data_IF_102454099968
#
_entry.id   IF_102454099968
#
_cell.length_a   1.000
_cell.length_b   1.000
_cell.length_c   1.000
_cell.angle_alpha   90.00
_cell.angle_beta   90.00
_cell.angle_gamma   90.00
#
_symmetry.space_group_name_H-M   'P 1'
#
loop_
_entity.id
_entity.type
_entity.pdbx_description
1 polymer ?
#
# COMPACT_ATOMS: atom_id res chain seq x y z
N UNK A 1 32.06 -5.43 -37.28
CA UNK A 1 31.10 -4.20 -37.28
C UNK A 1 30.31 -5.32 -36.11
N UNK A 2 30.12 -4.97 -35.05
CA UNK A 2 28.88 -5.37 -34.34
C UNK A 2 27.94 -4.64 -34.28
N UNK A 3 27.05 -5.54 -34.84
CA UNK A 3 25.73 -4.82 -34.59
C UNK A 3 25.06 -4.79 -33.02
N UNK A 4 24.86 -3.21 -32.84
CA UNK A 4 24.70 -2.92 -31.63
C UNK A 4 23.00 -2.85 -31.63
N UNK A 5 22.45 -3.83 -31.02
CA UNK A 5 20.81 -4.24 -30.29
C UNK A 5 20.23 -3.10 -29.94
N UNK A 6 19.44 -2.67 -30.72
CA UNK A 6 18.42 -1.47 -30.43
C UNK A 6 17.80 -1.76 -29.13
N UNK A 7 18.75 -1.11 -27.99
CA UNK A 7 17.72 -0.67 -26.60
C UNK A 7 16.48 -0.32 -26.72
N UNK A 8 15.62 -1.61 -26.66
CA UNK A 8 14.35 -1.37 -26.50
C UNK A 8 13.95 -0.33 -25.50
N UNK A 9 13.75 0.89 -25.53
CA UNK A 9 13.41 2.04 -24.23
C UNK A 9 12.91 1.26 -23.41
N UNK A 10 12.20 1.58 -21.98
CA UNK A 10 11.60 0.41 -21.31
C UNK A 10 10.15 1.51 -21.46
N UNK A 11 8.76 0.41 -21.74
CA UNK A 11 7.33 0.91 -22.26
C UNK A 11 7.14 2.26 -21.06
N UNK A 12 6.68 3.01 -21.09
CA UNK A 12 5.73 3.33 -19.73
C UNK A 12 4.59 2.39 -19.27
N UNK A 13 4.53 2.90 -18.40
CA UNK A 13 3.46 1.45 -17.17
C UNK A 13 2.31 3.11 -16.36
N UNK A 14 1.23 2.74 -16.74
CA UNK A 14 0.54 3.37 -15.71
C UNK A 14 0.03 2.39 -14.65
N UNK A 15 -0.05 3.03 -13.25
CA UNK A 15 -0.56 1.96 -11.74
C UNK A 15 -1.84 2.97 -11.73
N UNK A 16 -2.57 2.37 -11.33
CA UNK A 16 -4.01 2.96 -10.55
C UNK A 16 -3.81 2.91 -9.02
N UNK A 17 -3.70 3.80 -8.39
CA UNK A 17 -3.70 3.41 -6.91
C UNK A 17 -4.82 4.43 -6.10
N UNK A 18 -5.49 4.11 -4.93
CA UNK A 18 -6.22 4.38 -4.57
C UNK A 18 -6.38 4.58 -3.09
N UNK A 19 -6.34 5.47 -2.40
CA UNK A 19 -5.91 6.24 -1.29
C UNK A 19 -7.28 6.04 -0.42
N UNK A 20 -7.41 5.80 1.05
CA UNK A 20 -8.42 5.73 1.72
C UNK A 20 -7.85 6.07 3.14
N UNK A 21 -8.77 7.38 3.33
CA UNK A 21 -8.72 7.67 5.16
C UNK A 21 -9.86 7.62 5.66
N UNK A 22 -10.29 7.69 6.64
CA UNK A 22 -10.94 7.28 7.75
C UNK A 22 -10.98 7.36 9.01
N UNK A 23 -11.31 8.41 10.19
CA UNK A 23 -11.43 8.61 11.21
C UNK A 23 -12.39 7.57 11.40
N UNK A 24 -12.07 5.95 12.25
CA UNK A 24 -13.11 4.85 12.41
C UNK A 24 -13.69 5.44 13.93
N UNK A 25 -13.21 6.13 14.87
CA UNK A 25 -14.17 6.79 16.30
C UNK A 25 -13.98 5.37 17.27
N UNK A 26 -13.19 4.36 16.85
CA UNK A 26 -13.20 3.05 17.55
C UNK A 26 -13.77 2.22 17.38
N UNK A 27 -15.06 2.42 15.97
CA UNK A 27 -15.37 1.56 15.37
C UNK A 27 -15.24 0.31 14.47
N UNK A 28 -15.67 -0.91 15.06
CA UNK A 28 -15.33 -2.16 13.77
C UNK A 28 -15.75 -1.44 12.59
N UNK A 29 -15.00 -2.52 11.69
CA UNK A 29 -15.13 -2.48 9.98
C UNK A 29 -16.65 -3.41 10.13
N UNK A 30 -17.53 -1.93 9.26
CA UNK A 30 -19.12 -2.90 9.01
C UNK A 30 -18.94 -4.02 8.07
N UNK A 31 -19.74 -4.63 7.93
CA UNK A 31 -20.12 -5.82 7.01
C UNK A 31 -20.28 -6.00 5.30
N UNK A 32 -19.84 -4.16 4.96
CA UNK A 32 -19.69 -4.03 3.32
C UNK A 32 -19.11 -3.30 3.32
N UNK A 33 -17.62 -2.86 2.30
CA UNK A 33 -16.87 -1.94 2.22
C UNK A 33 -16.83 -1.62 0.69
N UNK A 34 -17.48 -2.21 -0.27
CA UNK A 34 -17.59 -2.36 -1.68
C UNK A 34 -17.77 -1.16 -2.17
N UNK A 35 -18.32 0.05 -1.89
CA UNK A 35 -18.50 1.47 -2.36
C UNK A 35 -17.23 1.89 -2.45
N UNK A 36 -16.50 1.48 -1.22
CA UNK A 36 -15.43 2.84 -0.11
C UNK A 36 -14.38 1.93 -1.23
N UNK A 37 -14.05 0.78 -1.73
CA UNK A 37 -12.92 0.28 -2.07
C UNK A 37 -13.29 0.52 -3.14
N UNK A 38 -14.51 1.18 -4.43
CA UNK A 38 -14.41 0.75 -6.08
C UNK A 38 -14.38 -0.91 -5.88
N UNK A 39 -14.74 -1.98 -5.17
CA UNK A 39 -15.25 -3.57 -6.07
C UNK A 39 -15.99 -3.70 -6.48
N UNK A 40 -17.31 -2.56 -6.77
CA UNK A 40 -18.17 -3.04 -7.88
C UNK A 40 -17.45 -2.00 -9.61
N UNK A 41 -16.64 -1.12 -9.30
CA UNK A 41 -16.56 -0.49 -10.37
C UNK A 41 -15.06 -1.14 -11.57
N UNK A 42 -15.71 -2.12 -12.60
CA UNK A 42 -15.32 -2.89 -13.55
C UNK A 42 -14.64 -2.05 -14.49
N UNK A 43 -14.48 -0.44 -14.32
CA UNK A 43 -14.06 0.38 -15.30
C UNK A 43 -12.71 0.20 -14.89
N UNK A 44 -12.17 0.36 -13.33
CA UNK A 44 -11.00 0.27 -12.33
C UNK A 44 -10.10 -0.74 -12.45
N UNK A 45 -8.78 -0.76 -13.23
CA UNK A 45 -8.05 -1.97 -12.92
C UNK A 45 -7.19 -1.36 -11.72
N UNK A 46 -7.68 -1.25 -10.39
CA UNK A 46 -6.79 -0.48 -9.26
C UNK A 46 -5.73 -1.92 -9.24
N UNK A 47 -4.40 -1.21 -8.86
CA UNK A 47 -3.02 -2.02 -8.91
C UNK A 47 -2.54 -1.44 -7.14
N UNK A 48 -3.03 -0.75 -6.53
CA UNK A 48 -2.53 -0.82 -5.28
C UNK A 48 -3.71 0.38 -4.25
N UNK A 49 -4.03 -0.64 -3.12
CA UNK A 49 -4.25 0.41 -2.37
C UNK A 49 -3.99 0.95 -0.97
N UNK A 50 -4.06 1.87 -0.52
CA UNK A 50 -3.29 2.46 0.44
C UNK A 50 -4.81 2.92 0.95
N UNK A 51 -4.66 2.55 2.79
CA UNK A 51 -5.60 2.86 3.69
C UNK A 51 -5.08 2.95 4.88
N UNK A 52 -5.90 4.58 5.25
CA UNK A 52 -5.74 4.94 6.43
C UNK A 52 -6.15 5.25 7.71
N UNK A 53 -6.35 4.81 8.85
CA UNK A 53 -7.29 4.97 9.49
C UNK A 53 -6.77 5.24 10.86
N UNK A 54 -7.60 6.27 11.60
CA UNK A 54 -7.80 6.77 13.06
C UNK A 54 -8.94 6.84 14.06
N UNK A 55 -8.35 6.75 15.26
CA UNK A 55 -9.11 6.65 16.26
C UNK A 55 -9.31 4.92 16.47
N UNK A 56 -8.79 3.94 15.56
CA UNK A 56 -9.20 2.72 15.81
C UNK A 56 -9.10 2.16 17.38
N UNK A 57 -9.48 0.97 17.62
CA UNK A 57 -9.91 0.50 18.91
C UNK A 57 -8.53 0.39 19.10
N UNK A 58 -7.99 0.75 20.63
CA UNK A 58 -6.89 -0.13 21.05
C UNK A 58 -7.15 -0.82 22.35
N UNK A 59 -8.17 -1.70 22.43
CA UNK A 59 -8.67 -2.51 23.41
C UNK A 59 -6.94 -3.32 23.49
N UNK A 60 -7.38 -4.65 24.66
CA UNK A 60 -6.13 -5.96 25.41
C UNK A 60 -5.01 -6.07 23.96
N UNK A 61 -5.52 -5.95 23.22
CA UNK A 61 -4.23 -5.93 22.09
C UNK A 61 -2.88 -4.85 22.35
N UNK A 62 -3.15 -4.23 22.57
CA UNK A 62 -2.17 -3.28 22.98
C UNK A 62 -1.31 -3.79 24.48
N UNK A 63 -2.03 -4.78 24.71
CA UNK A 63 -1.11 -5.54 26.25
C UNK A 63 -0.57 -6.97 25.92
N UNK A 64 -1.31 -7.34 24.82
CA UNK A 64 -0.43 -8.34 24.32
C UNK A 64 0.51 -8.33 22.78
N UNK A 65 1.42 -9.05 22.63
CA UNK A 65 2.80 -8.68 21.70
C UNK A 65 2.10 -8.17 20.28
N UNK A 66 2.50 -6.88 19.92
CA UNK A 66 1.64 -6.01 18.64
C UNK A 66 1.92 -7.08 17.23
N UNK A 67 3.30 -8.46 17.40
CA UNK A 67 3.33 -9.49 16.45
C UNK A 67 2.08 -10.85 16.65
N UNK A 68 1.12 -10.67 17.60
CA UNK A 68 0.60 -12.15 17.86
C UNK A 68 -0.77 -12.08 17.03
N UNK A 69 -1.28 -10.87 16.85
CA UNK A 69 -2.65 -10.90 16.29
C UNK A 69 -2.98 -9.54 15.52
N UNK A 70 -3.29 -10.04 14.47
CA UNK A 70 -3.80 -8.80 13.27
C UNK A 70 -5.19 -8.56 14.13
N UNK A 71 -5.27 -6.99 13.45
CA UNK A 71 -6.41 -6.13 13.68
C UNK A 71 -7.75 -6.72 13.17
N UNK A 72 -8.92 -6.22 13.48
CA UNK A 72 -9.65 -6.71 12.57
C UNK A 72 -10.14 -5.84 11.56
N UNK A 73 -9.42 -4.64 11.37
CA UNK A 73 -9.52 -3.98 9.98
C UNK A 73 -8.82 -4.73 8.83
N UNK A 74 -7.41 -4.87 9.71
CA UNK A 74 -6.25 -5.72 8.74
C UNK A 74 -6.89 -6.88 8.53
N UNK A 75 -7.53 -7.61 8.99
CA UNK A 75 -8.25 -8.93 8.72
C UNK A 75 -9.18 -8.91 7.66
N UNK A 76 -10.24 -7.86 8.29
CA UNK A 76 -11.31 -7.45 6.97
C UNK A 76 -10.78 -6.97 6.20
N UNK A 77 -9.73 -6.08 5.32
CA UNK A 77 -9.53 -5.60 4.57
C UNK A 77 -8.71 -7.39 3.96
N UNK A 78 -7.89 -7.61 4.21
CA UNK A 78 -6.96 -8.86 3.69
C UNK A 78 -8.22 -9.65 2.99
N UNK A 79 -9.06 -10.55 3.85
CA UNK A 79 -10.29 -11.36 3.49
C UNK A 79 -10.75 -10.51 2.13
N UNK A 80 -10.98 -9.47 1.93
CA UNK A 80 -12.00 -8.78 0.68
C UNK A 80 -10.81 -8.46 -0.42
N UNK A 81 -9.46 -7.77 -0.31
CA UNK A 81 -9.09 -8.43 -1.18
C UNK A 81 -8.25 -8.79 -2.12
N UNK A 82 -7.84 -10.19 -1.20
CA UNK A 82 -7.23 -11.34 -1.30
C UNK A 82 -7.58 -12.10 -2.75
N UNK A 83 -9.31 -12.29 -2.74
CA UNK A 83 -9.92 -12.94 -4.06
C UNK A 83 -9.40 -12.14 -5.22
N UNK A 84 -9.47 -10.75 -5.27
CA UNK A 84 -9.00 -9.81 -6.29
C UNK A 84 -7.31 -9.52 -6.29
N UNK A 85 -6.54 -10.72 -6.09
CA UNK A 85 -5.35 -11.06 -6.29
C UNK A 85 -4.12 -9.97 -5.47
N UNK A 86 -4.76 -8.86 -4.54
CA UNK A 86 -4.31 -8.00 -4.10
C UNK A 86 -3.56 -8.40 -2.57
N UNK A 87 -2.28 -8.39 -2.13
CA UNK A 87 -1.60 -8.98 -1.07
C UNK A 87 -1.30 -7.62 -0.41
N UNK A 88 -1.40 -7.90 1.19
CA UNK A 88 -0.85 -7.09 2.24
C UNK A 88 0.72 -7.30 2.05
N UNK A 89 1.03 -6.04 1.70
CA UNK A 89 2.45 -5.85 1.17
C UNK A 89 3.51 -5.18 2.61
N UNK A 90 2.94 -4.10 3.32
CA UNK A 90 3.63 -3.72 4.67
C UNK A 90 1.79 -2.89 5.23
N UNK A 91 2.38 -2.46 6.60
CA UNK A 91 1.33 -1.96 7.91
C UNK A 91 2.64 -1.09 8.67
N UNK A 92 2.09 -0.41 9.36
CA UNK A 92 2.26 0.48 10.41
C UNK A 92 1.25 1.06 11.40
N UNK A 93 1.69 0.72 12.15
CA UNK A 93 0.66 1.06 13.48
C UNK A 93 1.09 1.87 14.72
N UNK A 94 0.22 3.08 14.89
CA UNK A 94 1.09 4.01 16.50
C UNK A 94 -0.61 4.16 17.18
N UNK A 95 -0.67 3.36 18.06
CA UNK A 95 -1.86 3.52 18.92
C UNK A 95 -3.30 3.26 18.24
N UNK A 96 -4.01 4.20 17.94
CA UNK A 96 -5.78 4.04 17.09
C UNK A 96 -4.73 4.91 15.33
N UNK A 97 -3.37 4.76 15.09
CA UNK A 97 -3.34 4.93 13.89
C UNK A 97 -3.29 3.85 13.19
N UNK A 98 -3.34 3.67 11.72
CA UNK A 98 -2.73 2.36 11.23
C UNK A 98 -2.59 2.91 9.87
N UNK A 99 -1.88 2.42 9.12
CA UNK A 99 -1.67 2.31 7.81
C UNK A 99 -0.99 1.03 6.50
N UNK A 100 -2.12 0.83 5.98
CA UNK A 100 -1.84 -0.50 5.26
C UNK A 100 -1.68 -0.43 4.00
N UNK A 101 -0.68 -1.27 3.57
CA UNK A 101 -0.73 -0.84 1.59
C UNK A 101 -1.12 -2.60 0.98
N UNK A 102 -1.93 -2.43 0.03
CA UNK A 102 -1.89 -3.63 -0.41
C UNK A 102 -1.53 -3.35 -1.90
N UNK A 103 -1.07 -4.82 -2.79
CA UNK A 103 -1.00 -4.37 -4.19
C UNK A 103 -1.11 -5.48 -5.01
N UNK A 104 -1.50 -5.74 -6.31
CA UNK A 104 -1.73 -6.58 -6.82
C UNK A 104 -0.41 -7.68 -7.34
N UNK A 105 -0.42 -9.12 -6.68
CA UNK A 105 0.67 -9.44 -6.65
C UNK A 105 1.65 -9.37 -7.42
N UNK A 106 1.56 -9.20 -8.81
CA UNK A 106 2.10 -8.95 -9.88
C UNK A 106 3.12 -7.58 -9.69
N UNK A 107 2.90 -6.79 -9.00
CA UNK A 107 3.81 -5.34 -9.08
C UNK A 107 4.63 -5.66 -7.58
N UNK A 108 4.49 -6.86 -6.41
CA UNK A 108 5.24 -6.80 -5.65
C UNK A 108 6.84 -7.00 -5.89
N UNK A 109 7.56 -7.57 -6.77
CA UNK A 109 8.79 -7.93 -7.45
C UNK A 109 9.40 -6.09 -7.86
N UNK A 110 8.56 -5.61 -7.46
CA UNK A 110 9.09 -3.80 -8.37
C UNK A 110 8.37 -2.94 -6.35
N UNK A 111 8.38 -3.65 -5.56
CA UNK A 111 8.08 -2.61 -4.80
C UNK A 111 9.17 -3.15 -3.66
N UNK A 112 10.31 -2.37 -3.05
CA UNK A 112 10.71 -2.56 -2.13
C UNK A 112 10.54 -1.84 -0.65
N UNK A 113 10.24 -2.50 0.46
CA UNK A 113 9.74 -1.65 1.78
C UNK A 113 11.10 -1.20 2.53
N UNK A 114 11.75 -0.38 2.04
CA UNK A 114 12.52 0.86 2.99
C UNK A 114 12.97 0.77 4.61
N UNK A 115 11.60 1.10 5.13
CA UNK A 115 11.15 1.42 6.40
C UNK A 115 10.02 1.73 6.93
N UNK A 116 9.22 1.25 7.93
CA UNK A 116 8.28 1.96 8.73
C UNK A 116 9.03 2.77 9.62
N UNK A 117 7.79 4.02 9.52
CA UNK A 117 8.34 4.48 10.95
C UNK A 117 6.32 5.32 11.65
N UNK A 118 7.25 5.59 12.91
CA UNK A 118 6.11 6.17 13.97
C UNK A 118 6.54 7.40 14.48
N UNK A 119 5.78 8.56 13.93
CA UNK A 119 6.53 10.12 14.83
C UNK A 119 5.16 10.45 16.07
N UNK A 120 5.40 9.60 17.14
CA UNK A 120 4.33 10.72 17.90
C UNK A 120 4.76 11.99 18.28
N UNK A 121 2.96 12.61 18.72
CA UNK A 121 3.49 13.80 18.59
C UNK A 121 2.03 14.43 19.85
N UNK A 122 1.47 13.76 20.58
CA UNK A 122 0.69 13.54 21.51
C UNK A 122 0.59 13.83 22.71
N UNK A 123 0.30 13.83 24.19
CA UNK A 123 0.66 14.64 25.25
C UNK A 123 2.39 14.58 25.46
N UNK A 124 2.94 15.80 25.67
CA UNK A 124 4.04 15.90 25.76
C UNK A 124 5.17 15.95 24.50
N UNK A 125 4.48 15.20 23.48
CA UNK A 125 5.21 15.27 22.35
C UNK A 125 6.17 13.86 22.19
N UNK A 126 5.33 13.08 23.03
CA UNK A 126 6.15 11.43 23.23
C UNK A 126 4.81 10.57 23.15
N UNK A 127 3.08 10.92 23.44
CA UNK A 127 2.64 10.22 23.50
C UNK A 127 1.97 10.18 21.91
N UNK A 128 1.39 8.37 21.52
CA UNK A 128 0.95 8.14 20.48
C UNK A 128 -0.50 8.20 20.02
N UNK A 129 -0.98 8.97 20.99
CA UNK A 129 -2.67 8.97 20.31
C UNK A 129 -2.81 10.53 19.46
N UNK A 130 -1.52 10.82 18.74
CA UNK A 130 -1.69 11.64 17.85
C UNK A 130 -0.35 11.82 16.92
N UNK A 131 -0.08 12.20 15.94
CA UNK A 131 1.23 12.58 15.25
C UNK A 131 0.78 11.77 13.57
N UNK A 132 1.69 10.83 13.19
CA UNK A 132 2.17 10.03 11.94
C UNK A 132 2.70 8.91 12.02
N UNK A 133 2.40 8.08 10.44
CA UNK A 133 2.88 6.63 10.83
C UNK A 133 3.09 6.69 9.26
N UNK A 134 4.72 6.35 8.85
CA UNK A 134 5.06 6.67 7.10
C UNK A 134 5.79 5.19 7.05
N UNK A 135 4.81 4.53 5.49
CA UNK A 135 5.74 3.48 4.96
C UNK A 135 6.67 4.33 4.10
N UNK A 136 8.09 4.06 4.23
CA UNK A 136 8.67 4.46 2.97
C UNK A 136 9.17 3.06 1.61
N UNK A 137 8.97 3.41 0.51
CA UNK A 137 9.02 2.26 -0.42
C UNK A 137 9.95 2.64 -1.27
N UNK A 138 10.62 1.81 -2.14
CA UNK A 138 10.96 2.05 -3.79
C UNK A 138 9.71 1.21 -4.38
N UNK A 139 9.18 1.76 -5.27
CA UNK A 139 8.15 0.86 -6.54
C UNK A 139 8.68 1.60 -7.80
N UNK A 140 9.04 0.79 -8.82
CA UNK A 140 9.69 0.49 -9.86
C UNK A 140 10.85 1.21 -9.93
N UNK A 141 11.49 1.42 -8.64
CA UNK A 141 12.70 2.03 -7.98
C UNK A 141 12.42 3.42 -7.97
N UNK A 142 11.57 4.19 -8.21
CA UNK A 142 11.12 5.67 -7.71
C UNK A 142 10.88 5.29 -5.81
N UNK A 143 11.26 6.45 -5.05
CA UNK A 143 11.41 6.39 -3.70
C UNK A 143 9.89 7.09 -3.55
N UNK A 144 9.24 6.54 -3.07
CA UNK A 144 8.18 6.84 -2.56
C UNK A 144 7.42 6.80 -0.89
N UNK A 145 7.30 8.03 -0.52
CA UNK A 145 6.88 7.98 1.20
C UNK A 145 4.93 8.30 1.29
N UNK A 146 4.72 7.19 2.26
CA UNK A 146 2.82 7.21 2.64
C UNK A 146 3.18 7.35 3.82
N UNK A 147 2.20 8.35 4.27
CA UNK A 147 1.69 8.71 5.11
C UNK A 147 0.64 9.41 6.01
N UNK A 148 -0.09 8.28 6.85
CA UNK A 148 -0.93 8.46 7.62
C UNK A 148 -0.86 9.37 8.87
N UNK A 149 -1.56 10.70 9.12
CA UNK A 149 -1.72 11.21 10.25
C UNK A 149 -2.58 11.16 10.76
N UNK A 150 -2.71 11.79 12.51
CA UNK A 150 -3.69 12.47 13.36
C UNK A 150 -3.55 13.71 14.28
N UNK A 151 -4.12 15.00 13.27
CA UNK A 151 -3.79 15.95 13.79
C UNK A 151 -4.14 16.25 14.88
N UNK A 152 -3.39 17.45 15.95
CA UNK A 152 -4.53 18.22 17.03
C UNK A 152 -5.94 18.63 16.52
N UNK A 153 -7.19 18.28 17.75
CA UNK A 153 -8.22 18.62 17.24
C UNK A 153 -8.47 20.17 17.69
N UNK A 154 -9.35 20.78 17.08
CA UNK A 154 -10.11 21.84 17.84
C UNK A 154 -9.60 23.20 16.95
N UNK A 155 -10.65 24.43 16.86
CA UNK A 155 -10.66 25.57 16.03
C UNK A 155 -8.75 25.78 16.64
N UNK A 156 -8.86 26.55 17.37
CA UNK A 156 -7.69 27.51 18.08
C UNK A 156 -5.84 26.46 17.57
N UNK A 157 -6.27 25.39 17.86
CA UNK A 157 -4.81 24.53 17.62
C UNK A 157 -4.64 24.78 16.47
N UNK A 158 -4.62 25.90 15.24
CA UNK A 158 -4.00 25.75 14.25
C UNK A 158 -2.38 25.43 13.79
N UNK A 159 -1.99 26.17 14.61
CA UNK A 159 -0.75 26.35 14.66
C UNK A 159 0.39 25.29 15.36
N UNK A 160 -0.19 24.27 16.34
CA UNK A 160 -0.07 23.10 16.47
C UNK A 160 -0.31 22.25 15.60
N UNK A 161 -1.37 22.33 14.24
CA UNK A 161 -1.24 21.32 13.69
C UNK A 161 0.08 21.61 12.69
N UNK A 162 0.01 22.55 12.27
CA UNK A 162 1.48 23.10 11.56
C UNK A 162 2.46 22.90 11.85
N UNK A 163 2.92 22.83 13.28
CA UNK A 163 4.46 21.89 14.08
C UNK A 163 4.51 20.88 14.23
N UNK A 164 3.15 20.15 14.43
CA UNK A 164 3.31 18.60 14.48
C UNK A 164 3.45 18.14 12.57
N UNK A 165 2.82 19.04 11.45
CA UNK A 165 3.13 18.35 10.15
C UNK A 165 4.36 18.70 10.00
N UNK A 166 5.50 19.58 10.29
CA UNK A 166 6.90 19.55 10.21
C UNK A 166 7.21 18.71 10.88
N UNK A 167 7.18 18.47 12.54
CA UNK A 167 7.65 17.64 12.73
C UNK A 167 7.62 16.09 12.62
N UNK A 168 6.53 15.95 12.16
CA UNK A 168 6.16 14.33 11.06
C UNK A 168 7.00 14.26 9.92
N UNK A 169 7.47 15.25 8.91
CA UNK A 169 8.21 15.54 7.98
C UNK A 169 10.15 15.15 8.26
N UNK A 170 10.44 16.17 9.60
CA UNK A 170 11.84 16.19 9.81
C UNK A 170 12.23 14.89 10.18
N UNK A 171 11.11 14.19 11.08
CA UNK A 171 11.56 12.97 12.01
C UNK A 171 11.40 11.66 10.65
N UNK A 172 11.21 11.65 9.43
CA UNK A 172 11.13 10.90 8.05
C UNK A 172 12.83 10.97 8.15
N UNK A 173 13.78 11.46 8.25
CA UNK A 173 15.07 11.90 7.93
C UNK A 173 15.55 10.65 8.57
N UNK A 174 16.89 9.92 7.48
CA UNK A 174 17.48 9.01 7.84
C UNK A 174 19.07 9.73 8.04
N UNK A 175 19.56 9.44 9.62
CA UNK A 175 21.16 10.20 9.00
C UNK A 175 22.16 8.83 9.22
N UNK A 176 21.76 7.57 9.58
CA UNK A 176 22.20 6.40 9.13
C UNK A 176 21.82 5.44 8.03
N UNK A 177 21.59 5.92 6.82
CA UNK A 177 21.32 5.09 5.99
C UNK A 177 21.30 6.19 4.76
N UNK A 178 21.73 5.30 3.51
CA UNK A 178 21.94 6.04 1.94
C UNK A 178 20.39 6.48 1.25
N UNK A 179 19.35 6.93 2.44
CA UNK A 179 18.26 7.23 2.01
C UNK A 179 18.00 8.18 1.70
N UNK A 180 17.94 9.15 0.79
CA UNK A 180 17.45 10.57 1.00
C UNK A 180 16.62 10.91 1.49
N UNK A 181 16.71 12.44 1.22
CA UNK A 181 15.60 13.30 2.34
C UNK A 181 14.46 13.20 1.94
N UNK A 182 13.14 13.44 2.79
CA UNK A 182 11.72 13.11 2.44
C UNK A 182 11.28 14.29 1.26
N UNK A 183 11.95 15.22 1.44
CA UNK A 183 11.42 16.14 -0.16
C UNK A 183 12.19 16.07 -1.09
N UNK A 184 13.33 15.03 -1.11
CA UNK A 184 13.86 14.27 -2.11
C UNK A 184 13.23 13.23 -2.78
N UNK A 185 12.36 12.92 -2.49
CA UNK A 185 11.00 11.50 -2.66
C UNK A 185 10.75 11.93 -3.54
N UNK A 186 10.34 10.95 -4.78
CA UNK A 186 9.85 11.28 -6.27
C UNK A 186 8.37 11.82 -5.90
N UNK A 187 7.40 10.75 -4.75
CA UNK A 187 6.34 10.71 -4.61
C UNK A 187 6.29 10.61 -2.87
N UNK A 188 5.34 11.86 -2.69
CA UNK A 188 4.80 11.82 -1.25
C UNK A 188 3.33 11.81 -1.23
N UNK A 189 2.93 11.14 -0.75
CA UNK A 189 1.23 10.95 -0.43
C UNK A 189 1.42 10.94 1.52
N UNK A 190 0.36 12.60 1.30
CA UNK A 190 0.30 12.22 2.95
C UNK A 190 -1.15 12.87 2.86
N UNK A 191 -2.29 12.01 4.25
CA UNK A 191 -3.45 11.77 3.99
C UNK A 191 -3.84 11.90 5.48
N UNK A 192 -5.18 11.82 6.37
CA UNK A 192 -5.43 11.42 7.52
C UNK A 192 -6.18 12.58 7.87
N UNK A 193 -6.84 12.67 9.51
CA UNK A 193 -7.94 13.18 9.84
C UNK A 193 -6.16 13.97 10.26
N UNK A 194 -6.40 15.84 9.30
CA UNK A 194 -5.35 16.59 9.66
C UNK A 194 -6.23 17.93 10.39
N UNK A 195 -7.55 17.58 10.84
CA UNK A 195 -8.17 17.76 11.97
C UNK A 195 -8.03 19.69 11.52
N UNK A 196 -8.37 19.65 10.26
CA UNK A 196 -8.22 21.58 10.29
C UNK A 196 -9.50 21.87 9.98
N UNK A 197 -10.29 22.96 10.22
CA UNK A 197 -11.30 23.13 10.46
C UNK A 197 -11.72 24.92 9.92
N UNK A 198 -12.85 24.96 9.50
CA UNK A 198 -13.20 26.28 8.81
C UNK A 198 -13.44 27.39 10.09
N UNK A 199 -12.58 28.73 9.72
CA UNK A 199 -12.62 29.68 10.80
C UNK A 199 -13.86 30.10 10.01
N UNK A 200 -13.69 31.47 10.43
CA UNK A 200 -14.50 33.18 10.58
C UNK A 200 -16.15 32.90 10.03
N UNK A 201 -16.29 32.04 10.26
CA UNK A 201 -18.02 31.74 9.40
C UNK A 201 -18.97 31.51 10.29
N UNK A 202 -19.54 31.80 11.06
CA UNK A 202 -20.85 31.66 11.68
C UNK A 202 -21.60 29.96 11.50
N UNK A 203 -21.83 29.35 12.36
CA UNK A 203 -22.54 27.93 12.21
C UNK A 203 -24.06 28.19 11.22
N UNK A 204 -24.15 28.97 11.10
CA UNK A 204 -25.69 29.57 9.95
C UNK A 204 -24.87 29.43 9.17
N UNK A 205 -24.25 30.09 8.88
CA UNK A 205 -23.68 30.21 7.33
C UNK A 205 -23.31 29.05 6.78
N UNK A 206 -22.34 28.65 7.34
CA UNK A 206 -21.76 26.93 6.99
C UNK A 206 -22.57 25.64 6.67
N UNK A 207 -23.99 25.73 7.45
CA UNK A 207 -25.04 24.47 7.57
C UNK A 207 -26.04 25.44 6.09
N UNK A 208 -26.26 26.43 5.93
CA UNK A 208 -26.33 26.82 4.72
C UNK A 208 -26.39 26.88 3.25
N UNK A 209 -24.54 26.93 3.14
CA UNK A 209 -24.01 26.70 2.55
C UNK A 209 -23.74 25.28 1.78
N UNK A 210 -23.49 24.41 2.95
CA UNK A 210 -23.26 23.00 2.93
C UNK A 210 -24.98 22.56 2.21
N UNK A 211 -25.77 22.85 2.71
CA UNK A 211 -27.27 22.56 1.76
C UNK A 211 -27.23 22.99 1.05
N UNK A 212 -26.90 24.11 0.42
CA UNK A 212 -27.14 24.51 -0.84
C UNK A 212 -26.10 23.81 -2.21
N UNK A 213 -25.15 22.96 -1.24
CA UNK A 213 -24.17 22.27 -2.20
C UNK A 213 -22.71 23.80 -2.55
N UNK A 214 -22.78 24.99 -1.96
CA UNK A 214 -22.01 25.91 -2.11
C UNK A 214 -20.93 25.92 -1.55
N UNK A 215 -20.17 24.51 -1.17
CA UNK A 215 -19.04 24.45 -0.96
C UNK A 215 -17.28 25.21 -0.87
N UNK A 216 -17.79 25.80 -2.69
CA UNK A 216 -16.63 27.04 -2.63
C UNK A 216 -16.32 27.66 -1.63
N UNK A 217 -17.66 28.56 -1.39
CA UNK A 217 -17.86 29.71 -0.45
C UNK A 217 -17.50 29.46 0.92
N UNK A 218 -17.00 28.30 1.31
CA UNK A 218 -16.26 28.17 2.55
C UNK A 218 -14.42 27.66 2.07
N UNK A 219 -14.00 27.65 1.14
CA UNK A 219 -12.70 27.41 1.06
C UNK A 219 -12.01 28.43 1.19
N UNK A 220 -11.86 29.64 1.00
CA UNK A 220 -11.40 30.90 1.86
C UNK A 220 -11.17 30.95 2.92
N UNK A 221 -12.11 30.39 3.86
CA UNK A 221 -12.05 30.25 5.99
C UNK A 221 -11.64 28.66 5.63
N UNK A 222 -11.38 27.67 4.75
CA UNK A 222 -10.27 26.63 5.49
C UNK A 222 -8.87 27.01 5.60
N UNK A 223 -8.84 26.28 7.03
CA UNK A 223 -7.76 26.64 7.38
C UNK A 223 -6.29 25.77 6.71
N UNK A 224 -6.77 24.66 6.48
CA UNK A 224 -5.43 24.08 5.64
C UNK A 224 -5.66 25.06 4.15
N UNK A 225 -6.59 24.95 3.47
CA UNK A 225 -6.44 26.29 2.45
C UNK A 225 -5.90 27.64 2.27
N UNK A 226 -5.83 27.99 3.67
CA UNK A 226 -5.60 29.24 4.15
C UNK A 226 -3.75 29.23 4.38
N UNK A 227 -3.30 28.06 4.91
CA UNK A 227 -2.24 28.04 5.72
C UNK A 227 -1.00 27.49 4.09
N UNK A 228 -1.90 26.59 3.07
CA UNK A 228 -1.31 26.52 1.73
C UNK A 228 -0.76 27.87 1.06
N UNK A 229 -1.79 28.33 1.50
CA UNK A 229 -1.21 29.79 0.39
C UNK A 229 -0.20 30.55 1.54
N UNK A 230 0.17 30.69 2.46
CA UNK A 230 0.98 31.07 3.40
C UNK A 230 2.31 30.81 3.37
N UNK A 231 2.38 29.31 3.97
CA UNK A 231 3.60 28.52 4.24
C UNK A 231 4.21 27.62 2.82
N UNK A 232 5.23 27.87 2.71
CA UNK A 232 6.13 27.37 1.64
C UNK A 232 6.28 26.24 0.99
N UNK A 233 6.35 25.35 2.05
CA UNK A 233 6.30 24.04 2.14
C UNK A 233 5.02 23.40 2.07
N UNK A 234 4.06 23.50 2.36
CA UNK A 234 2.90 23.13 2.67
C UNK A 234 2.43 23.58 1.07
N UNK A 235 2.68 24.59 0.74
CA UNK A 235 2.57 25.01 -0.91
C UNK A 235 2.75 24.33 -2.37
N UNK A 236 3.69 23.38 -1.80
CA UNK A 236 4.16 22.53 -2.52
C UNK A 236 3.56 20.95 -2.76
N UNK A 237 2.82 20.80 -1.57
CA UNK A 237 1.66 19.72 -1.76
C UNK A 237 0.33 20.22 -2.04
N UNK A 238 0.03 19.68 -3.22
CA UNK A 238 -1.29 19.61 -3.99
C UNK A 238 -2.35 18.59 -3.37
N UNK A 239 -3.08 19.67 -3.44
CA UNK A 239 -4.84 18.62 -3.09
C UNK A 239 -6.05 18.59 -3.93
N UNK A 240 -7.14 17.61 -4.27
CA UNK A 240 -8.19 18.12 -5.19
C UNK A 240 -8.88 19.18 -4.71
N UNK A 241 -9.82 19.12 -5.44
CA UNK A 241 -11.22 20.10 -4.93
C UNK A 241 -12.15 19.51 -4.55
N UNK A 242 -12.01 20.27 -3.04
CA UNK A 242 -13.23 20.22 -2.11
C UNK A 242 -14.73 19.83 -2.89
N UNK A 243 -15.25 18.93 -3.64
CA UNK A 243 -16.29 18.96 -3.76
C UNK A 243 -17.49 17.84 -2.91
N UNK A 244 -17.27 18.20 -2.09
CA UNK A 244 -18.43 16.80 -1.38
C UNK A 244 -18.00 17.89 0.41
N UNK A 245 -19.36 17.97 0.96
CA UNK A 245 -19.88 18.11 2.46
C UNK A 245 -18.78 18.09 2.99
N UNK A 246 -18.95 19.23 4.23
CA UNK A 246 -17.35 18.56 5.37
C UNK A 246 -17.42 17.00 5.98
N UNK A 247 -16.27 16.33 6.26
CA UNK A 247 -16.26 15.08 6.76
C UNK A 247 -16.69 15.13 7.95
N UNK A 248 -16.85 15.84 9.06
CA UNK A 248 -17.06 15.95 10.92
C UNK A 248 -17.76 17.60 10.50
N UNK A 249 -18.39 17.49 11.69
CA UNK A 249 -18.67 15.88 12.83
C UNK A 249 -20.41 15.52 12.60
N UNK A 250 -20.46 14.44 12.66
CA UNK A 250 -21.85 13.70 12.19
C UNK A 250 -21.74 13.28 13.90
N UNK A 251 -23.74 12.94 14.11
CA UNK A 251 -24.30 12.01 15.06
C UNK A 251 -23.88 10.95 14.17
N UNK A 252 -23.40 9.79 15.20
CA UNK A 252 -22.85 8.38 14.69
C UNK A 252 -24.34 7.83 14.15
N UNK A 253 -24.18 6.95 13.86
CA UNK A 253 -25.18 6.28 12.62
C UNK A 253 -26.25 7.01 11.73
N UNK A 254 -25.85 8.45 11.01
CA UNK A 254 -26.73 9.48 10.61
C UNK A 254 -25.53 10.59 9.49
N UNK A 255 -26.40 11.20 8.79
CA UNK A 255 -26.22 12.08 7.95
C UNK A 255 -26.28 13.64 8.58
N UNK A 256 -26.74 13.45 9.78
CA UNK A 256 -27.32 15.09 10.87
C UNK A 256 -25.75 15.48 11.37
N UNK A 257 -25.63 16.49 10.68
CA UNK A 257 -24.25 17.05 11.79
C UNK A 257 -24.53 17.34 13.44
N UNK A 258 -23.76 17.57 13.70
CA UNK A 258 -23.80 17.09 15.38
C UNK A 258 -24.84 18.15 15.90
N UNK A 259 -25.91 17.46 16.58
CA UNK A 259 -26.68 17.89 17.26
C UNK A 259 -26.66 18.07 18.96
N UNK A 260 -25.33 17.36 19.38
CA UNK A 260 -25.11 17.93 20.93
C UNK A 260 -25.33 19.40 21.09
N UNK A 261 -24.94 19.45 22.82
CA UNK A 261 -24.78 20.89 22.90
C UNK A 261 -23.77 21.39 22.23
N UNK A 262 -22.98 20.75 22.47
CA UNK A 262 -20.93 21.42 21.49
C UNK A 262 -21.61 21.76 20.03
N UNK A 263 -22.39 21.46 19.12
CA UNK A 263 -22.95 21.79 18.41
C UNK A 263 -21.71 22.60 17.41
N UNK A 264 -20.70 21.06 17.34
CA UNK A 264 -19.65 21.43 16.91
C UNK A 264 -19.79 21.68 14.81
N UNK A 265 -19.15 23.24 14.64
CA UNK A 265 -19.18 23.43 13.15
C UNK A 265 -18.46 22.03 12.48
N UNK A 266 -20.07 22.06 11.28
CA UNK A 266 -19.09 21.25 10.24
C UNK A 266 -17.37 21.65 9.73
N UNK A 267 -16.47 21.05 9.23
CA UNK A 267 -15.26 20.98 8.90
C UNK A 267 -15.11 19.88 7.81
N UNK A 268 -13.92 20.06 7.05
CA UNK A 268 -13.13 19.02 6.23
C UNK A 268 -12.12 18.33 7.35
N UNK A 269 -11.80 18.15 7.73
CA UNK A 269 -10.74 17.51 8.81
C UNK A 269 -10.28 16.29 8.07
N UNK A 270 -10.65 15.37 6.91
CA UNK A 270 -10.00 14.10 6.58
C UNK A 270 -9.45 14.31 5.21
N UNK A 271 -8.66 14.31 5.00
CA UNK A 271 -7.84 15.27 3.67
C UNK A 271 -6.83 14.06 2.99
N UNK A 272 -6.43 14.70 1.78
CA UNK A 272 -5.19 13.62 0.91
C UNK A 272 -4.32 14.52 0.33
N UNK A 273 -3.47 14.76 0.60
CA UNK A 273 -2.19 15.91 -0.34
C UNK A 273 -1.20 14.65 -0.94
N UNK A 274 -1.13 15.07 -1.83
CA UNK A 274 0.40 14.54 -2.97
C UNK A 274 1.60 15.92 -3.05
N UNK A 275 2.90 15.52 -3.25
CA UNK A 275 3.65 16.08 -3.87
C UNK A 275 4.88 15.57 -4.48
N UNK A 276 4.56 15.64 -5.66
CA UNK A 276 5.99 15.16 -6.93
C UNK A 276 6.98 15.61 -6.35
N UNK A 277 8.06 15.24 -6.51
CA UNK A 277 9.35 15.91 -6.91
C UNK A 277 9.76 16.82 -7.75
N UNK A 278 10.19 18.04 -7.63
CA UNK A 278 10.61 19.19 -8.33
C UNK A 278 11.75 18.11 -9.56
N UNK A 279 10.96 18.08 -11.13
CA UNK A 279 11.79 18.64 -12.07
C UNK A 279 13.15 19.63 -11.78
N UNK A 280 14.17 19.06 -11.97
CA UNK A 280 14.90 19.93 -11.86
C UNK A 280 14.90 21.46 -13.55
N UNK A 281 14.25 22.29 -13.65
CA UNK A 281 14.15 23.21 -15.00
C UNK A 281 15.40 23.13 -15.43
N UNK A 282 15.50 22.77 -16.53
CA UNK A 282 16.77 23.41 -17.61
C UNK A 282 16.81 24.92 -17.66
N UNK A 283 17.82 25.22 -17.09
CA UNK A 283 18.45 26.74 -17.67
C UNK A 283 17.97 26.47 -18.87
N UNK A 284 17.86 28.00 -19.56
CA UNK A 284 17.91 28.45 -20.91
C UNK A 284 18.52 28.20 -21.79
N UNK A 285 19.57 27.56 -21.78
CA UNK A 285 20.06 26.45 -22.91
C UNK A 285 20.51 24.77 -22.95
N UNK A 286 19.45 24.77 -21.91
CA UNK A 286 19.59 23.31 -22.13
C UNK A 286 18.42 22.75 -22.89
N UNK A 287 18.30 21.94 -23.93
CA UNK A 287 17.17 20.85 -24.73
C UNK A 287 16.53 20.66 -23.63
N UNK A 288 14.75 21.15 -23.64
CA UNK A 288 13.67 20.61 -23.01
C UNK A 288 14.38 19.52 -22.58
N UNK A 289 14.22 18.70 -21.41
CA UNK A 289 14.66 17.39 -21.18
C UNK A 289 13.42 16.48 -21.16
N UNK A 290 12.99 15.53 -21.94
CA UNK A 290 12.19 15.02 -22.48
C UNK A 290 10.75 15.05 -21.39
N UNK A 291 9.73 14.49 -21.90
CA UNK A 291 8.54 14.65 -20.76
C UNK A 291 8.54 13.98 -19.67
N UNK A 292 8.13 14.00 -18.63
CA UNK A 292 8.31 13.97 -17.24
C UNK A 292 8.00 12.16 -17.00
N UNK A 293 8.61 11.44 -17.01
CA UNK A 293 9.71 10.31 -16.86
C UNK A 293 8.03 9.77 -15.70
N UNK A 294 7.37 10.38 -14.73
CA UNK A 294 7.23 10.18 -13.55
C UNK A 294 5.83 11.07 -13.15
N UNK A 295 4.60 11.28 -13.19
CA UNK A 295 3.64 11.96 -13.41
C UNK A 295 2.62 11.02 -12.54
N UNK A 296 1.64 11.75 -12.09
CA UNK A 296 0.19 11.37 -11.29
C UNK A 296 -0.72 12.49 -11.67
N UNK A 297 -2.16 11.89 -12.08
CA UNK A 297 -3.23 12.47 -12.28
C UNK A 297 -4.16 12.26 -11.28
N UNK A 298 -4.88 13.10 -10.29
CA UNK A 298 -6.10 12.80 -10.01
C UNK A 298 -7.54 12.02 -10.57
N UNK A 299 -8.10 11.09 -10.48
CA UNK A 299 -9.39 10.37 -11.40
C UNK A 299 -10.62 10.80 -10.25
N UNK A 300 -10.49 10.96 -8.73
CA UNK A 300 -11.22 11.26 -7.94
C UNK A 300 -11.23 11.34 -6.59
N UNK A 301 -11.86 11.96 -6.31
CA UNK A 301 -11.56 12.66 -4.71
C UNK A 301 -12.73 13.19 -4.09
N UNK A 302 -13.65 12.03 -3.06
CA UNK A 302 -14.99 11.91 -2.76
C UNK A 302 -14.82 11.61 -1.05
N UNK A 303 -16.02 11.85 -1.20
CA UNK A 303 -16.57 11.41 0.52
C UNK A 303 -17.75 10.54 -0.09
N UNK A 304 -17.59 9.64 1.42
CA UNK A 304 -18.85 8.55 1.09
C UNK A 304 -20.06 8.93 2.56
N UNK A 305 -20.67 9.27 1.96
CA UNK A 305 -21.96 9.72 3.14
C UNK A 305 -22.65 8.47 3.28
N UNK A 306 -22.60 7.34 3.02
CA UNK A 306 -23.57 6.03 3.38
C UNK A 306 -22.52 5.53 4.53
N UNK A 307 -21.62 5.28 4.73
CA UNK A 307 -21.08 5.37 5.99
C UNK A 307 -20.86 5.93 7.30
N UNK A 308 -22.11 5.28 8.21
CA UNK A 308 -22.06 6.06 9.15
C UNK A 308 -21.61 6.02 10.44
N UNK A 309 -20.78 4.59 10.81
CA UNK A 309 -20.58 4.19 12.14
C UNK A 309 -19.67 5.06 13.29
N UNK A 310 -19.23 6.35 12.10
CA UNK A 310 -18.06 7.06 12.71
C UNK A 310 -19.01 8.50 12.93
N UNK A 311 -18.32 9.58 13.99
CA UNK A 311 -18.50 11.03 13.15
C UNK A 311 -17.78 11.27 12.24
N UNK A 312 -17.17 10.71 11.56
CA UNK A 312 -16.37 11.27 10.54
C UNK A 312 -16.91 10.56 9.19
N UNK A 313 -17.02 10.45 7.85
CA UNK A 313 -17.13 10.06 6.96
C UNK A 313 -15.73 9.96 6.37
N UNK A 314 -15.84 8.86 6.15
CA UNK A 314 -14.55 8.40 4.88
C UNK A 314 -14.27 8.98 3.36
N UNK A 315 -12.64 9.71 3.21
CA UNK A 315 -12.52 9.84 2.11
C UNK A 315 -11.62 9.29 1.20
N UNK A 316 -11.71 9.32 -0.09
CA UNK A 316 -10.86 8.32 -0.75
C UNK A 316 -10.94 9.91 -2.02
N UNK A 317 -9.35 9.24 -2.76
CA UNK A 317 -8.91 9.43 -3.46
C UNK A 317 -8.49 8.74 -4.91
N UNK A 318 -8.48 8.36 -5.73
CA UNK A 318 -8.01 7.42 -6.80
C UNK A 318 -7.26 7.86 -7.70
N UNK A 319 -5.75 7.62 -7.56
CA UNK A 319 -4.83 8.44 -8.96
C UNK A 319 -4.43 7.47 -9.73
N UNK A 320 -3.93 7.84 -10.94
CA UNK A 320 -3.12 7.37 -12.08
C UNK A 320 -1.60 7.81 -12.49
N UNK A 321 -0.96 6.73 -11.89
CA UNK A 321 0.48 7.06 -12.17
C UNK A 321 0.83 6.73 -13.18
N UNK A 322 1.48 7.06 -13.68
CA UNK A 322 2.61 7.16 -15.27
C UNK A 322 4.09 7.42 -14.68
N UNK A 323 4.51 5.72 -15.08
CA UNK A 323 5.85 6.07 -14.75
C UNK A 323 6.64 5.09 -15.88
N UNK A 324 7.80 5.87 -16.68
CA UNK A 324 8.87 5.02 -16.88
C UNK A 324 9.34 4.05 -16.02
N UNK A 325 9.53 3.06 -15.75
CA UNK A 325 9.97 2.39 -14.86
C UNK A 325 11.78 2.04 -15.12
N UNK A 326 12.34 2.21 -13.72
CA UNK A 326 13.82 2.25 -13.52
C UNK A 326 14.21 0.94 -13.17
N UNK A 327 13.15 0.02 -13.05
CA UNK A 327 13.25 -1.12 -12.74
C UNK A 327 12.41 -2.19 -13.33
N UNK A 328 12.55 -2.63 -14.44
CA UNK A 328 11.26 -2.95 -15.85
C UNK A 328 11.53 -4.53 -15.63
N UNK A 329 12.96 -5.35 -15.06
CA UNK A 329 12.62 -6.79 -14.76
C UNK A 329 13.02 -7.40 -13.04
N UNK A 330 12.31 -8.50 -12.69
CA UNK A 330 12.05 -9.02 -11.40
C UNK A 330 13.85 -9.40 -11.49
N UNK A 331 14.22 -9.31 -10.11
CA UNK A 331 15.73 -9.66 -9.92
C UNK A 331 15.83 -10.93 -10.15
N UNK A 332 14.75 -11.74 -9.89
CA UNK A 332 14.55 -13.33 -10.02
C UNK A 332 13.77 -13.37 -10.86
N UNK A 333 13.71 -14.64 -11.98
CA UNK A 333 12.87 -15.15 -12.76
C UNK A 333 12.16 -16.71 -12.41
N UNK A 334 11.56 -16.62 -11.75
CA UNK A 334 11.20 -18.35 -11.27
C UNK A 334 10.51 -19.05 -12.22
N UNK A 335 10.73 -20.40 -12.56
CA UNK A 335 10.31 -21.31 -13.33
C UNK A 335 9.75 -22.17 -12.36
N UNK A 336 8.40 -22.16 -12.56
CA UNK A 336 7.75 -23.68 -11.87
C UNK A 336 7.83 -25.19 -13.00
N UNK A 337 9.09 -25.70 -12.95
CA UNK A 337 8.88 -26.87 -13.94
C UNK A 337 7.62 -27.81 -13.53
N UNK A 338 6.94 -27.69 -14.26
CA UNK A 338 5.78 -28.78 -13.63
C UNK A 338 6.45 -29.96 -14.34
N UNK A 339 5.85 -31.19 -13.80
CA UNK A 339 5.26 -32.27 -13.74
C UNK A 339 6.77 -33.41 -13.20
N UNK A 340 7.92 -33.62 -12.39
CA UNK A 340 8.47 -34.41 -11.74
C UNK A 340 8.45 -34.18 -10.46
N UNK A 341 7.30 -34.46 -9.42
CA UNK A 341 7.56 -35.12 -8.44
C UNK A 341 8.85 -36.24 -8.01
N UNK A 342 9.65 -36.08 -7.69
CA UNK A 342 10.32 -36.95 -6.60
C UNK A 342 9.43 -37.45 -5.32
N UNK A 343 7.98 -38.18 -5.54
CA UNK A 343 7.38 -39.09 -4.68
C UNK A 343 6.88 -37.37 -3.55
N UNK A 344 7.33 -36.53 -3.27
CA UNK A 344 7.02 -35.74 -2.03
C UNK A 344 8.04 -34.17 -2.54
N UNK A 345 8.39 -34.04 -2.89
CA UNK A 345 9.32 -32.23 -3.59
C UNK A 345 8.99 -31.85 -5.19
N UNK A 346 9.07 -31.05 -5.21
CA UNK A 346 8.92 -30.14 -5.78
C UNK A 346 10.18 -29.37 -6.76
N UNK A 347 10.63 -29.78 -7.59
CA UNK A 347 11.42 -29.22 -7.98
C UNK A 347 11.28 -27.77 -9.07
N UNK A 348 12.53 -26.76 -8.00
CA UNK A 348 12.26 -25.17 -8.72
C UNK A 348 13.75 -24.67 -8.92
N UNK A 349 12.91 -24.01 -10.51
CA UNK A 349 14.29 -23.60 -11.04
C UNK A 349 14.23 -21.75 -11.32
N UNK A 350 15.41 -21.70 -10.89
CA UNK A 350 15.32 -20.04 -10.82
C UNK A 350 16.36 -19.19 -11.90
N UNK A 351 16.48 -18.22 -12.31
CA UNK A 351 17.40 -17.35 -12.48
C UNK A 351 17.46 -16.03 -11.85
N UNK A 352 19.05 -15.67 -12.05
CA UNK A 352 19.69 -14.14 -10.73
C UNK A 352 20.02 -13.38 -11.86
N UNK A 353 19.64 -12.06 -11.88
CA UNK A 353 20.35 -10.88 -12.66
C UNK A 353 21.52 -11.17 -12.17
N UNK A 354 22.77 -10.41 -12.89
CA UNK A 354 24.29 -10.39 -12.75
C UNK A 354 23.91 -8.97 -11.88
N UNK A 355 24.81 -9.56 -10.29
CA UNK A 355 25.01 -8.65 -9.13
C UNK A 355 23.97 -8.31 -8.08
N UNK A 356 23.11 -9.66 -8.35
CA UNK A 356 22.09 -9.88 -7.40
C UNK A 356 22.36 -10.20 -5.71
N UNK A 357 22.25 -9.38 -4.90
CA UNK A 357 22.61 -9.46 -3.29
C UNK A 357 22.06 -10.78 -2.73
N UNK A 358 22.44 -11.56 -3.01
CA UNK A 358 21.94 -12.92 -2.60
C UNK A 358 22.23 -13.05 -0.84
N UNK A 359 21.15 -13.51 -0.15
CA UNK A 359 21.93 -13.84 1.21
C UNK A 359 21.64 -15.38 1.30
N UNK A 360 22.15 -16.20 2.33
CA UNK A 360 21.97 -17.65 2.52
C UNK A 360 20.38 -17.57 3.44
N UNK A 361 19.67 -16.46 3.86
CA UNK A 361 18.36 -16.11 4.57
C UNK A 361 17.51 -16.04 3.28
N UNK A 362 17.60 -16.20 1.87
CA UNK A 362 16.73 -15.68 1.35
C UNK A 362 15.84 -17.22 0.93
N UNK A 363 15.03 -16.95 0.65
CA UNK A 363 13.75 -17.98 0.40
C UNK A 363 12.69 -18.08 -0.43
N UNK A 364 12.48 -19.28 -0.84
CA UNK A 364 11.24 -19.41 -1.44
C UNK A 364 9.93 -20.30 -0.96
N UNK A 365 8.73 -19.22 -1.25
CA UNK A 365 7.34 -19.77 -0.48
C UNK A 365 6.24 -20.31 -1.87
N UNK A 366 6.21 -21.10 -1.18
CA UNK A 366 4.60 -21.57 -2.00
C UNK A 366 3.63 -21.34 -1.07
N UNK A 367 2.44 -20.45 -2.27
CA UNK A 367 1.43 -19.86 -2.03
C UNK A 367 0.27 -20.56 -2.68
N UNK A 368 -1.04 -20.50 -2.40
CA UNK A 368 -2.30 -20.65 -2.68
C UNK A 368 -2.73 -19.60 -3.55
N UNK A 369 -3.54 -19.11 -5.18
CA UNK A 369 -3.26 -17.94 -5.38
C UNK A 369 -4.40 -17.80 -4.33
N UNK A 370 -4.84 -16.26 -3.96
CA UNK A 370 -5.93 -15.39 -3.05
C UNK A 370 -5.23 -15.44 -1.71
N UNK A 371 -3.87 -15.33 -1.53
CA UNK A 371 -2.97 -15.12 -0.66
C UNK A 371 -3.20 -14.23 -0.09
N UNK A 372 -3.31 -13.68 1.38
CA UNK A 372 -3.93 -12.57 2.24
C UNK A 372 -2.49 -11.51 2.37
N UNK A 373 -1.60 -12.58 2.80
CA UNK A 373 -0.07 -11.91 3.38
C UNK A 373 1.19 -12.77 3.17
N UNK A 374 2.31 -12.09 2.56
CA UNK A 374 3.34 -12.62 2.67
C UNK A 374 4.13 -13.82 3.14
N UNK A 375 3.39 -14.41 4.81
CA UNK A 375 3.64 -15.03 5.57
C UNK A 375 2.56 -16.42 5.62
N UNK A 376 1.63 -16.29 4.38
CA UNK A 376 0.53 -17.53 4.09
C UNK A 376 0.87 -18.23 3.25
N UNK A 377 2.36 -19.14 3.58
CA UNK A 377 2.81 -19.44 2.76
C UNK A 377 2.21 -20.84 3.16
N UNK A 378 2.14 -22.34 1.93
CA UNK A 378 2.14 -23.12 2.45
C UNK A 378 3.00 -24.39 2.73
N UNK A 379 4.24 -24.08 2.09
CA UNK A 379 5.16 -24.49 2.30
C UNK A 379 6.29 -23.41 2.05
N UNK A 380 7.39 -23.61 2.45
CA UNK A 380 8.75 -22.58 1.98
C UNK A 380 10.11 -23.52 1.65
N UNK A 381 11.10 -23.03 1.19
CA UNK A 381 12.52 -23.50 1.19
C UNK A 381 13.61 -22.56 1.58
N UNK A 382 14.67 -22.79 2.25
CA UNK A 382 15.43 -21.55 2.45
C UNK A 382 16.74 -22.01 1.19
N UNK A 383 17.34 -21.16 0.31
CA UNK A 383 17.28 -21.27 -0.83
C UNK A 383 19.20 -21.63 -0.69
N UNK A 384 19.78 -20.35 0.19
CA UNK A 384 21.24 -21.38 0.80
C UNK A 384 21.57 -22.56 1.12
N UNK A 385 20.71 -23.31 1.79
CA UNK A 385 20.38 -24.48 2.02
C UNK A 385 20.56 -25.98 1.19
N UNK A 386 19.83 -25.36 0.33
CA UNK A 386 18.86 -26.17 -0.94
C UNK A 386 19.05 -26.63 -1.97
N UNK A 387 20.70 -25.69 -2.41
CA UNK A 387 20.78 -25.26 -3.79
C UNK A 387 21.52 -26.49 -4.30
N UNK A 388 20.84 -27.01 -5.71
CA UNK A 388 21.59 -28.30 -6.78
C UNK A 388 21.85 -27.49 -7.99
N UNK A 389 22.93 -27.22 -7.99
CA UNK A 389 23.29 -26.46 -9.04
C UNK A 389 23.61 -27.10 -10.48
N UNK A 390 22.88 -26.83 -11.65
CA UNK A 390 23.23 -27.28 -13.36
C UNK A 390 23.62 -25.93 -13.94
N UNK A 391 24.68 -26.07 -13.91
CA UNK A 391 25.36 -24.37 -14.56
C UNK A 391 25.55 -22.80 -13.91
N UNK A 392 26.12 -21.69 -14.33
CA UNK A 392 26.57 -21.16 -13.47
C UNK A 392 25.23 -20.15 -13.47
N UNK A 393 24.36 -19.91 -14.19
CA UNK A 393 23.50 -19.24 -14.13
C UNK A 393 22.20 -19.95 -13.61
N UNK A 394 21.54 -21.10 -13.64
CA UNK A 394 20.19 -21.76 -13.27
C UNK A 394 20.22 -22.25 -12.03
N UNK A 395 19.86 -22.29 -11.01
CA UNK A 395 19.37 -22.67 -9.88
C UNK A 395 18.25 -23.58 -10.02
N UNK A 396 18.58 -24.79 -9.16
CA UNK A 396 17.35 -25.52 -9.07
C UNK A 396 17.46 -25.81 -7.18
N UNK A 397 16.38 -25.66 -6.38
CA UNK A 397 16.39 -25.81 -5.46
C UNK A 397 14.67 -27.39 -5.19
N UNK A 398 14.55 -27.55 -3.79
CA UNK A 398 13.49 -28.50 -3.41
C UNK A 398 12.80 -28.44 -2.36
N UNK A 399 11.18 -28.15 -2.79
CA UNK A 399 10.36 -27.95 -1.71
C UNK A 399 9.61 -29.34 -1.15
N UNK A 400 9.28 -28.79 0.12
CA UNK A 400 8.54 -30.43 0.37
C UNK A 400 7.42 -29.75 0.55
N UNK A 401 6.08 -30.86 -0.22
CA UNK A 401 5.20 -30.74 -0.62
C UNK A 401 4.30 -31.50 -0.23
N UNK A 402 4.98 -32.59 1.24
CA UNK A 402 4.40 -33.83 1.37
C UNK A 402 3.08 -33.50 2.14
N UNK A 403 2.66 -32.40 3.07
CA UNK A 403 1.44 -31.82 3.69
C UNK A 403 0.91 -31.03 2.54
N UNK A 404 0.79 -30.51 1.60
CA UNK A 404 -0.19 -30.28 0.71
C UNK A 404 -1.12 -31.38 0.38
N UNK A 405 -2.20 -31.12 0.33
CA UNK A 405 -3.49 -32.13 0.38
C UNK A 405 -3.69 -31.81 -1.60
N UNK A 406 -3.89 -33.14 -2.69
CA UNK A 406 -3.81 -32.98 -3.48
C UNK A 406 -5.28 -32.18 -4.12
N UNK A 407 -5.02 -31.12 -4.55
CA UNK A 407 -6.03 -29.86 -5.04
C UNK A 407 -6.20 -29.59 -6.43
N UNK A 408 -7.26 -29.29 -7.08
CA UNK A 408 -7.29 -28.43 -8.47
C UNK A 408 -7.24 -27.03 -8.30
N UNK A 409 -6.50 -26.37 -6.68
CA UNK A 409 -6.07 -25.12 -6.59
C UNK A 409 -4.70 -24.64 -7.60
N UNK A 410 -4.46 -23.35 -7.62
CA UNK A 410 -3.28 -23.28 -8.36
C UNK A 410 -2.60 -22.58 -7.48
N UNK A 411 -1.57 -22.38 -7.66
CA UNK A 411 -0.32 -21.74 -6.52
C UNK A 411 0.68 -20.89 -7.36
N UNK A 412 1.54 -20.07 -6.78
CA UNK A 412 2.68 -19.56 -6.96
C UNK A 412 3.92 -19.31 -5.83
N UNK A 413 5.06 -18.70 -6.58
CA UNK A 413 6.51 -19.09 -6.04
C UNK A 413 6.55 -18.31 -5.61
N UNK A 414 6.92 -17.70 -4.92
CA UNK A 414 7.60 -15.86 -4.36
C UNK A 414 8.66 -16.23 -4.11
N UNK A 415 9.57 -15.87 -4.32
CA UNK A 415 11.42 -15.79 -3.98
C UNK A 415 11.47 -13.89 -3.00
N UNK A 416 11.53 -14.30 -1.92
CA UNK A 416 11.90 -13.53 -0.41
C UNK A 416 13.27 -12.70 -0.28
N UNK A 417 13.48 -12.05 -1.06
CA UNK A 417 15.41 -11.33 -0.26
C UNK A 417 15.19 -10.89 0.86
N UNK A 418 15.93 -11.64 2.09
CA UNK A 418 16.65 -10.89 3.27
C UNK A 418 17.39 -9.53 3.50
N UNK A 419 18.43 -9.98 2.28
CA UNK A 419 18.66 -8.45 2.26
C UNK A 419 18.73 -7.51 1.98
N UNK A 420 17.28 -7.65 0.64
CA UNK A 420 16.14 -6.48 0.37
C UNK A 420 14.77 -6.09 0.91
N UNK A 421 14.44 -7.11 2.14
CA UNK A 421 13.13 -7.34 2.94
C UNK A 421 12.24 -7.18 2.05
N UNK A 422 12.00 -8.14 0.80
CA UNK A 422 11.16 -7.63 -0.53
C UNK A 422 11.30 -8.77 -1.03
N UNK A 423 9.77 -9.01 -2.05
CA UNK A 423 9.24 -10.15 -2.83
C UNK A 423 10.58 -9.64 -4.07
N UNK A 424 11.25 -10.53 -4.70
CA UNK A 424 12.65 -9.82 -6.35
C UNK A 424 11.76 -11.07 -7.02
N UNK A 425 10.99 -11.53 -6.91
CA UNK A 425 10.31 -12.86 -8.21
C UNK A 425 9.22 -13.46 -7.90
N UNK A 426 7.89 -13.78 -8.63
CA UNK A 426 6.89 -14.55 -8.82
C UNK A 426 6.66 -15.08 -10.01
N UNK A 427 6.68 -16.57 -9.72
CA UNK A 427 6.05 -17.31 -11.04
C UNK A 427 4.56 -16.84 -11.33
N UNK A 428 4.27 -17.54 -12.86
CA UNK A 428 3.30 -17.46 -13.00
C UNK A 428 2.19 -18.60 -12.04
N UNK A 429 0.97 -18.59 -12.06
CA UNK A 429 -0.09 -19.51 -11.16
C UNK A 429 0.49 -20.85 -12.33
N UNK A 430 0.48 -21.92 -11.16
CA UNK A 430 0.07 -23.02 -11.87
C UNK A 430 -0.29 -23.86 -10.99
N UNK A 431 -0.52 -25.34 -11.27
CA UNK A 431 -0.83 -26.79 -10.57
C UNK A 431 0.15 -27.81 -10.28
N UNK A 432 -0.26 -28.45 -9.02
CA UNK A 432 0.54 -29.13 -8.74
C UNK A 432 -0.16 -30.42 -9.28
N UNK A 433 0.64 -31.66 -9.77
CA UNK A 433 -0.17 -32.74 -9.82
C UNK A 433 -0.79 -33.66 -9.17
N UNK A 434 -1.86 -33.91 -9.11
CA UNK A 434 -1.49 -35.67 -8.34
C UNK A 434 -1.21 -36.50 -8.54
N UNK A 435 -0.73 -37.59 -7.76
CA UNK A 435 0.39 -38.82 -7.68
C UNK A 435 -0.31 -39.59 -8.27
N UNK A 436 -0.33 -39.39 -9.74
CA UNK A 436 -0.31 -40.42 -10.85
C UNK A 436 0.99 -41.69 -10.32
N UNK A 437 0.52 -42.65 -9.67
CA UNK A 437 0.95 -43.82 -9.39
C UNK A 437 1.22 -44.49 -10.99
N UNK A 438 2.39 -44.67 -11.10
CA UNK A 438 3.02 -45.56 -12.32
C UNK A 438 1.82 -46.88 -11.74
N UNK A 439 0.79 -47.01 -12.98
CA UNK A 439 0.28 -48.28 -12.86
C UNK A 439 1.31 -49.08 -13.55
N UNK A 440 1.96 -49.67 -12.91
CA UNK A 440 2.81 -51.31 -13.59
C UNK A 440 2.11 -52.41 -14.46
N UNK A 441 1.97 -51.85 -15.62
CA UNK A 441 1.80 -52.73 -16.76
C UNK A 441 1.77 -53.98 -16.23
N UNK A 442 0.82 -54.83 -15.85
CA UNK A 442 0.93 -56.12 -15.41
C UNK A 442 1.94 -57.45 -16.95
N UNK A 443 3.10 -57.35 -16.69
CA UNK A 443 3.78 -58.18 -17.67
C UNK A 443 2.86 -59.14 -18.15
N UNK A 444 2.57 -59.51 -19.16
CA UNK A 444 1.65 -60.40 -19.77
C UNK A 444 2.77 -61.64 -19.51
N UNK A 445 2.38 -62.55 -18.69
CA UNK A 445 2.36 -63.94 -18.44
C UNK A 445 1.92 -64.58 -19.51
N UNK A 446 2.71 -64.88 -20.71
CA UNK A 446 2.86 -65.70 -21.45
C UNK A 446 3.01 -67.31 -21.16
N UNK A 447 1.80 -67.94 -21.19
CA UNK A 447 1.93 -69.13 -20.50
C UNK A 447 2.29 -70.08 -21.95
N UNK A 448 3.14 -70.93 -22.03
CA UNK A 448 3.71 -71.85 -23.06
C UNK A 448 2.77 -73.04 -23.11
N UNK A 449 1.78 -73.02 -23.79
CA UNK A 449 1.00 -74.35 -24.30
C UNK A 449 1.89 -75.69 -24.62
N UNK A 450 0.74 -77.04 -23.77
CA UNK A 450 1.01 -77.83 -24.11
C UNK A 450 -0.07 -78.46 -23.85
#
# INVERSE_FOLDING_TARGET
MAATNPRTEPRSRTLSIHIVTWNVASAAPPPDLSDLLQLNNLNLNLDIYVIGLQEMNCGIMSLLSDTAFEDPWSSFFMDVLSPLSFVKVSSVRMQGLLLLIFAKYQHLPFIQILSTKSTPTGLFGYWGNKGGVNIFLKLYGYYVSIINCHLPPHMANNDQRLEHFDRILEMQNFEAQDIPNILDHDLILWFGDMNFRIEDFGLHFVRESIKNQFYSDLWEKDQLSIAKRHDLLLREFQEGPLLFPPTYKFDKNSNTYDTSEKKRKPAWTDRILWRLKRQPQGGFHTPRLSAPHFSLFLRSYVSHMMYSISDHKPVTATFELELKPLVSAPLITLLPEGLCTMENDLLISYFLTTDFPSSPWDWIGLYKVGLRHINDYVSYVWVGDNQVSFSDELIQVYINISDIPETEEQFLLFYYSNNLHSVVGISKPFKIQPRSFFQEDPLDAAQPQI
#
